data_IF_876405025299
#
_entry.id   IF_876405025299
#
_cell.length_a   1.000
_cell.length_b   1.000
_cell.length_c   1.000
_cell.angle_alpha   90.00
_cell.angle_beta   90.00
_cell.angle_gamma   90.00
#
_symmetry.space_group_name_H-M   'P 1'
#
loop_
_entity.id
_entity.type
_entity.pdbx_description
1 polymer ?
#
# COMPACT_ATOMS: atom_id res chain seq x y z
N UNK A 1 -4.28 7.09 7.81
CA UNK A 1 -4.14 6.13 7.21
C UNK A 1 -5.75 5.25 6.62
N UNK A 2 -6.32 4.90 7.62
CA UNK A 2 -7.86 4.94 7.91
C UNK A 2 -8.41 5.78 6.83
N UNK A 3 -8.07 6.73 6.49
CA UNK A 3 -8.55 8.14 5.59
C UNK A 3 -8.50 7.20 3.92
N UNK A 4 -7.49 6.99 3.83
CA UNK A 4 -6.80 5.93 2.32
C UNK A 4 -7.60 5.45 2.21
N UNK A 5 -7.40 4.15 3.27
CA UNK A 5 -8.51 2.80 3.16
C UNK A 5 -10.12 3.48 2.74
N UNK A 6 -10.75 4.48 3.27
CA UNK A 6 -12.36 4.47 3.24
C UNK A 6 -12.32 5.44 1.95
N UNK A 7 -11.58 5.23 0.77
CA UNK A 7 -11.28 5.63 0.05
C UNK A 7 -12.17 4.76 -1.24
N UNK A 8 -12.25 3.27 -0.42
CA UNK A 8 -12.58 1.96 -1.31
C UNK A 8 -14.67 1.99 -1.40
N UNK A 9 -15.00 2.79 -0.61
CA UNK A 9 -16.41 2.94 -0.97
C UNK A 9 -16.73 3.55 -1.98
N UNK A 10 -15.41 4.53 -2.64
CA UNK A 10 -16.31 5.18 -3.87
C UNK A 10 -15.04 4.28 -5.23
N UNK A 11 -14.54 3.68 -5.14
CA UNK A 11 -13.87 2.79 -6.47
C UNK A 11 -14.60 1.27 -6.66
N UNK A 12 -15.23 1.09 -7.89
CA UNK A 12 -15.43 0.12 -8.11
C UNK A 12 -14.45 -0.91 -8.90
N UNK A 13 -14.29 -2.39 -8.45
CA UNK A 13 -13.14 -2.57 -8.71
C UNK A 13 -12.92 -3.70 -10.20
N UNK A 14 -15.10 -3.89 -10.64
CA UNK A 14 -15.20 -4.20 -11.72
C UNK A 14 -15.14 -3.35 -13.23
N UNK A 15 -15.62 -2.41 -12.76
CA UNK A 15 -15.29 -1.15 -13.98
C UNK A 15 -13.59 -0.91 -13.59
N UNK A 16 -12.92 -0.52 -12.87
CA UNK A 16 -11.77 -0.05 -12.59
C UNK A 16 -12.29 1.55 -12.61
N UNK A 17 -13.11 1.56 -11.86
CA UNK A 17 -13.12 3.35 -12.15
C UNK A 17 -13.61 4.06 -10.76
N UNK A 18 -13.35 5.16 -10.11
CA UNK A 18 -13.73 5.65 -8.98
C UNK A 18 -14.35 6.86 -9.41
N UNK A 19 -15.59 7.06 -8.59
CA UNK A 19 -17.25 7.87 -8.43
C UNK A 19 -16.33 8.65 -8.91
N UNK A 20 -17.29 9.72 -9.75
CA UNK A 20 -17.05 10.68 -10.37
C UNK A 20 -16.42 11.83 -9.19
N UNK A 21 -14.88 12.95 -9.04
CA UNK A 21 -15.03 13.70 -8.35
C UNK A 21 -14.80 13.32 -6.78
N UNK A 22 -14.54 12.12 -6.46
CA UNK A 22 -14.01 11.12 -5.85
C UNK A 22 -12.42 10.58 -6.00
N UNK A 23 -11.95 10.66 -4.88
CA UNK A 23 -10.44 9.89 -4.87
C UNK A 23 -10.27 8.01 -4.21
N UNK A 24 -9.62 8.06 -5.24
CA UNK A 24 -9.55 6.70 -5.11
C UNK A 24 -7.93 5.94 -5.28
N UNK A 25 -7.22 6.84 -5.51
CA UNK A 25 -5.70 6.96 -5.83
C UNK A 25 -4.86 6.37 -4.15
N UNK A 26 -5.37 7.12 -3.07
CA UNK A 26 -4.60 6.24 -2.13
C UNK A 26 -5.33 4.83 -1.73
N UNK A 27 -6.57 4.30 -1.74
CA UNK A 27 -7.19 3.46 -1.84
C UNK A 27 -6.31 2.12 -2.84
N UNK A 28 -6.09 2.37 -3.54
CA UNK A 28 -6.09 1.63 -5.13
C UNK A 28 -4.28 1.57 -4.56
N UNK A 29 -3.77 2.29 -4.34
CA UNK A 29 -1.95 2.12 -3.93
C UNK A 29 -1.68 1.38 -2.48
N UNK A 30 -3.05 1.71 -1.09
CA UNK A 30 -2.69 0.73 -0.44
C UNK A 30 -2.96 -1.17 -0.24
N UNK A 31 -3.85 -1.04 -1.77
CA UNK A 31 -3.98 -2.58 -1.42
C UNK A 31 -3.84 -3.21 -3.40
N UNK A 32 -2.19 -2.50 -3.53
CA UNK A 32 -1.79 -2.49 -4.48
C UNK A 32 -0.94 -4.50 -4.79
N UNK A 33 -1.29 -5.33 -5.35
CA UNK A 33 -0.80 -6.84 -4.97
C UNK A 33 0.30 -6.88 -5.42
N UNK A 34 1.26 -5.74 -6.48
CA UNK A 34 2.57 -6.43 -6.60
C UNK A 34 3.00 -5.00 -5.93
N UNK A 35 2.93 -4.18 -4.83
CA UNK A 35 3.44 -3.72 -4.08
C UNK A 35 3.85 -4.99 -2.72
N UNK A 36 5.35 -4.79 -2.34
CA UNK A 36 6.06 -5.98 -1.55
C UNK A 36 6.79 -4.97 -0.54
N UNK A 37 6.81 -4.15 -0.28
CA UNK A 37 7.05 -3.34 0.71
C UNK A 37 6.40 -1.73 1.29
N UNK A 38 6.89 -1.09 2.45
CA UNK A 38 6.29 0.00 2.58
C UNK A 38 7.47 0.70 3.26
N UNK A 39 7.36 2.16 3.29
CA UNK A 39 8.54 2.65 4.28
C UNK A 39 7.30 3.80 4.68
N UNK A 40 7.25 4.21 5.73
CA UNK A 40 7.06 5.62 6.21
C UNK A 40 7.28 6.24 7.40
N UNK A 41 7.48 7.35 7.59
CA UNK A 41 7.62 8.51 8.20
C UNK A 41 6.56 9.81 8.47
N UNK A 42 7.03 10.28 9.96
CA UNK A 42 6.21 11.38 10.04
C UNK A 42 6.71 12.33 10.45
N UNK A 43 6.42 13.59 9.86
CA UNK A 43 7.60 15.00 10.22
C UNK A 43 6.06 16.34 10.77
N UNK A 44 6.65 16.55 11.94
CA UNK A 44 5.76 17.95 12.80
C UNK A 44 6.31 18.97 11.95
N UNK A 45 5.25 19.73 11.66
CA UNK A 45 5.44 21.07 10.87
C UNK A 45 5.14 22.05 11.62
N UNK A 46 6.08 22.98 11.91
CA UNK A 46 4.86 24.43 12.46
C UNK A 46 4.20 25.45 11.34
N UNK A 47 3.79 24.65 10.25
CA UNK A 47 2.66 25.38 8.99
C UNK A 47 3.08 24.69 7.78
N UNK A 48 2.08 24.42 7.14
CA UNK A 48 2.03 23.09 6.00
C UNK A 48 1.49 24.28 4.92
N UNK A 49 2.59 24.74 4.04
CA UNK A 49 2.61 25.47 2.41
C UNK A 49 1.60 24.34 1.81
N UNK A 50 0.76 25.09 1.57
CA UNK A 50 -0.50 24.78 -0.19
C UNK A 50 -1.13 22.92 0.57
N UNK A 51 -1.08 22.88 2.19
CA UNK A 51 -2.16 22.30 2.90
C UNK A 51 -3.56 23.21 2.91
N UNK A 52 -4.64 21.91 3.72
CA UNK A 52 -5.43 22.92 4.03
C UNK A 52 -5.94 23.68 5.26
N UNK A 53 -4.99 24.80 5.28
CA UNK A 53 -4.71 26.00 6.17
C UNK A 53 -4.45 25.58 7.41
N UNK A 54 -3.65 24.28 7.57
CA UNK A 54 -2.81 23.58 8.99
C UNK A 54 -2.04 24.61 9.31
N UNK A 55 -2.10 25.44 10.25
CA UNK A 55 -1.45 26.01 10.58
C UNK A 55 0.50 25.48 11.78
N UNK A 56 -0.25 24.21 12.47
CA UNK A 56 0.88 23.14 12.92
C UNK A 56 0.03 21.79 13.05
N UNK A 57 0.77 20.84 12.66
CA UNK A 57 0.47 19.18 12.38
C UNK A 57 1.63 18.55 12.02
N UNK A 58 1.35 17.15 11.83
CA UNK A 58 2.17 16.45 11.19
C UNK A 58 2.02 15.84 9.71
N UNK A 59 2.69 15.72 8.96
CA UNK A 59 2.87 15.04 7.42
C UNK A 59 3.25 13.77 7.60
N UNK A 60 2.34 12.72 7.36
CA UNK A 60 2.99 11.40 7.09
C UNK A 60 3.30 11.02 5.48
N UNK A 61 4.13 10.82 5.08
CA UNK A 61 4.54 10.30 3.85
C UNK A 61 4.68 8.57 4.32
N UNK A 62 4.21 8.04 3.12
CA UNK A 62 4.58 6.51 2.66
C UNK A 62 4.92 6.34 1.54
N UNK A 63 6.16 5.48 1.04
CA UNK A 63 6.66 5.08 0.31
C UNK A 63 6.36 3.52 0.31
N UNK A 64 6.17 3.18 -1.51
CA UNK A 64 5.63 1.88 -1.36
C UNK A 64 6.70 0.87 -2.79
N UNK A 65 7.20 0.20 -2.49
CA UNK A 65 8.01 -0.81 -3.36
C UNK A 65 7.51 -2.02 -3.90
N UNK A 66 7.27 -2.27 -4.71
CA UNK A 66 7.23 -1.75 -5.96
C UNK A 66 6.06 -0.73 -6.17
N UNK A 67 6.29 0.57 -6.57
CA UNK A 67 4.85 1.32 -7.26
C UNK A 67 3.48 1.12 -7.35
N UNK A 68 2.68 1.35 -7.29
CA UNK A 68 1.44 0.81 -7.41
C UNK A 68 0.72 1.75 -8.36
N UNK A 69 -0.79 1.78 -8.41
CA UNK A 69 -1.60 2.75 -9.26
C UNK A 69 -1.01 3.05 -10.76
N UNK A 70 -0.59 1.73 -11.43
CA UNK A 70 -0.61 2.13 -13.05
C UNK A 70 -1.76 2.04 -13.92
N UNK A 71 -1.45 3.50 -14.78
CA UNK A 71 -2.96 3.02 -15.23
C UNK A 71 -3.23 2.53 -16.52
N UNK A 72 -5.05 2.23 -16.45
CA UNK A 72 -5.39 0.93 -16.62
C UNK A 72 -5.20 -0.11 -16.04
N UNK A 73 -4.45 -0.11 -14.69
CA UNK A 73 -4.15 -1.41 -14.34
C UNK A 73 -5.11 -1.81 -13.07
N UNK A 74 -5.37 -2.89 -12.72
CA UNK A 74 -6.31 -2.95 -11.32
C UNK A 74 -5.27 -2.79 -10.20
N UNK A 75 -5.92 -2.87 -8.64
CA UNK A 75 -4.95 -2.72 -7.97
C UNK A 75 -4.37 -4.33 -7.42
N UNK A 76 -5.26 -5.26 -7.50
CA UNK A 76 -4.90 -7.15 -7.82
C UNK A 76 -5.55 -7.76 -9.00
N UNK A 77 -5.08 -9.26 -8.84
CA UNK A 77 -5.88 -9.85 -9.04
C UNK A 77 -7.24 -10.81 -8.28
N UNK A 78 -7.98 -10.62 -9.66
CA UNK A 78 -9.33 -11.39 -8.56
C UNK A 78 -9.20 -13.02 -8.96
N UNK A 79 -9.29 -13.90 -7.60
CA UNK A 79 -9.25 -15.38 -7.64
C UNK A 79 -8.79 -15.95 -6.21
N UNK A 80 -8.21 -17.12 -5.95
CA UNK A 80 -8.23 -17.49 -4.80
C UNK A 80 -6.80 -16.91 -4.16
N UNK A 81 -6.96 -16.60 -2.76
CA UNK A 81 -5.63 -16.19 -2.34
C UNK A 81 -4.52 -16.88 -2.48
N UNK A 82 -3.10 -16.09 -2.74
CA UNK A 82 -2.36 -16.68 -3.19
C UNK A 82 -2.02 -17.60 -4.22
N UNK A 83 -2.85 -17.61 -4.82
CA UNK A 83 -2.91 -18.43 -6.60
C UNK A 83 -1.85 -17.63 -6.93
N UNK A 84 -1.16 -16.55 -7.27
CA UNK A 84 -0.08 -15.70 -7.65
C UNK A 84 0.33 -15.15 -6.93
N UNK A 85 1.65 -15.42 -5.94
CA UNK A 85 2.24 -14.91 -4.96
C UNK A 85 3.81 -14.03 -5.59
N UNK A 86 3.26 -13.06 -6.15
CA UNK A 86 4.46 -12.12 -6.86
C UNK A 86 5.74 -11.78 -6.05
N UNK A 87 5.70 -11.23 -4.88
CA UNK A 87 6.83 -11.62 -4.05
C UNK A 87 7.57 -12.44 -3.74
N UNK A 88 7.26 -13.47 -4.25
CA UNK A 88 8.29 -14.95 -4.01
C UNK A 88 7.92 -15.80 -2.67
N UNK A 89 7.04 -15.30 -2.16
CA UNK A 89 7.02 -15.89 -0.58
C UNK A 89 5.99 -16.82 -0.27
N UNK A 90 5.57 -17.81 0.83
CA UNK A 90 4.86 -18.59 0.86
C UNK A 90 3.55 -17.55 1.35
N UNK A 91 1.96 -18.51 1.40
CA UNK A 91 0.56 -17.78 1.77
C UNK A 91 1.29 -18.22 3.27
N UNK A 92 0.54 -16.37 4.01
CA UNK A 92 0.52 -16.77 5.64
C UNK A 92 -0.93 -17.00 5.41
N UNK A 93 -1.04 -17.69 6.83
CA UNK A 93 -2.99 -17.33 7.35
C UNK A 93 -3.99 -16.63 6.91
N UNK A 94 -3.38 -15.68 7.06
CA UNK A 94 -3.92 -14.24 6.53
C UNK A 94 -4.59 -14.17 5.10
N UNK A 95 -3.46 -14.65 4.31
CA UNK A 95 -3.95 -15.22 2.99
C UNK A 95 -3.24 -14.12 2.15
N UNK A 96 -2.25 -13.60 2.54
CA UNK A 96 -1.26 -12.72 2.19
C UNK A 96 0.04 -13.43 1.84
N UNK A 97 0.84 -12.98 0.60
CA UNK A 97 2.03 -13.49 0.16
C UNK A 97 3.36 -12.60 0.77
N UNK A 98 4.10 -13.57 1.52
CA UNK A 98 5.23 -13.03 1.78
C UNK A 98 6.09 -12.57 0.91
N UNK A 99 7.41 -11.71 1.49
CA UNK A 99 8.04 -11.26 0.49
C UNK A 99 9.27 -12.04 1.26
N UNK A 100 9.93 -12.53 -0.21
CA UNK A 100 11.84 -13.40 0.14
C UNK A 100 12.58 -12.07 -0.33
N UNK A 101 13.78 -12.04 0.70
CA UNK A 101 14.45 -11.50 0.53
C UNK A 101 15.24 -12.11 -0.42
N UNK A 102 15.91 -11.61 -2.06
CA UNK A 102 16.87 -12.12 -2.55
C UNK A 102 17.88 -11.78 -1.82
N UNK A 103 18.99 -12.38 -1.37
CA UNK A 103 20.38 -12.66 -1.15
C UNK A 103 21.15 -12.88 -1.64
N UNK A 104 22.45 -13.04 -2.23
CA UNK A 104 23.79 -13.35 -3.05
C UNK A 104 23.46 -14.97 -3.00
N UNK A 105 22.84 -15.70 -2.04
CA UNK A 105 23.40 -17.02 -1.47
C UNK A 105 21.55 -17.78 -1.83
N UNK A 106 20.73 -16.93 -1.87
CA UNK A 106 19.01 -17.22 -2.39
C UNK A 106 18.65 -16.48 -1.37
N UNK A 107 16.97 -17.24 -1.19
CA UNK A 107 15.99 -16.65 -0.55
C UNK A 107 15.81 -16.51 1.07
N UNK A 108 15.62 -15.26 1.73
CA UNK A 108 15.80 -15.38 3.19
C UNK A 108 14.02 -14.68 3.26
N UNK A 109 13.60 -15.14 4.49
CA UNK A 109 12.12 -14.11 5.13
C UNK A 109 12.82 -12.71 5.71
N UNK A 110 11.57 -12.00 5.86
CA UNK A 110 12.10 -10.59 6.49
C UNK A 110 11.63 -11.58 8.31
N UNK A 111 12.24 -11.19 9.27
CA UNK A 111 12.05 -10.89 11.03
C UNK A 111 10.87 -9.43 10.95
N UNK A 112 9.84 -9.31 11.03
CA UNK A 112 9.18 -8.35 11.38
C UNK A 112 10.36 -7.35 12.88
N UNK A 113 10.48 -6.79 12.65
CA UNK A 113 11.41 -5.60 13.51
C UNK A 113 10.71 -5.92 15.19
N UNK A 114 11.50 -6.40 15.78
CA UNK A 114 10.72 -6.66 17.49
C UNK A 114 9.78 -5.06 17.43
N UNK A 115 8.45 -5.54 17.90
CA UNK A 115 7.68 -4.56 18.22
C UNK A 115 7.38 -3.85 19.78
N UNK A 116 9.18 -3.14 19.66
CA UNK A 116 8.75 -2.47 20.73
C UNK A 116 8.32 -0.99 20.76
N UNK A 117 7.03 -0.89 21.40
CA UNK A 117 6.27 -0.10 22.09
C UNK A 117 5.94 -0.23 23.39
#
# INVERSE_FOLDING_TARGET
MLDFFNERLYYDYNTNKCMKGAQCGHYTQYVWGETCAVGCAAVHCNGIKNGRGINQGHIIICNYGEGGNQFGKRPYIFGPRCSNCRCGGECTSEGLCRKLIKNLFGYSEISEPPSNL
#
